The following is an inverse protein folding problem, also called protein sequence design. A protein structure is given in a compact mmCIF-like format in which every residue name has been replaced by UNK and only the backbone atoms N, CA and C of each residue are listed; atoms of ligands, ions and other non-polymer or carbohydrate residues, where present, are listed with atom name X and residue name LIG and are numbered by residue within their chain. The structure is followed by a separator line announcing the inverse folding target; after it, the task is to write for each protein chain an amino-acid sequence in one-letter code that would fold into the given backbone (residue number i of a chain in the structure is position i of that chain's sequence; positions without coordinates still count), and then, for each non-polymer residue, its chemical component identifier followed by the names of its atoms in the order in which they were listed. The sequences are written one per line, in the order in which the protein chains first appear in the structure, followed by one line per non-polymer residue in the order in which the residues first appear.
data_IF_318291809376
#
_entry.id   IF_318291809376
#
_cell.length_a   1.000
_cell.length_b   1.000
_cell.length_c   1.000
_cell.angle_alpha   90.00
_cell.angle_beta   90.00
_cell.angle_gamma   90.00
#
_symmetry.space_group_name_H-M   'P 1'
#
loop_
_entity.id
_entity.type
_entity.pdbx_description
1 polymer ?
#
# COMPACT_ATOMS: atom_id res chain seq x y z
N UNK A 1 -10.32 -16.53 -21.43
CA UNK A 1 -10.36 -16.46 -20.27
C UNK A 1 -10.17 -15.87 -19.15
N UNK A 2 -10.10 -14.55 -18.59
CA UNK A 2 -9.53 -14.19 -17.45
C UNK A 2 -8.03 -15.05 -16.99
N UNK A 3 -7.00 -13.91 -16.44
CA UNK A 3 -6.41 -14.65 -15.25
C UNK A 3 -7.06 -13.38 -13.93
N UNK A 4 -6.91 -14.18 -12.83
CA UNK A 4 -7.18 -13.93 -11.36
C UNK A 4 -7.00 -11.77 -11.93
N UNK A 5 -5.75 -11.68 -12.25
CA UNK A 5 -5.03 -10.83 -12.36
C UNK A 5 -5.71 -9.54 -12.93
N UNK A 6 -6.12 -10.10 -14.00
CA UNK A 6 -6.55 -9.36 -14.84
C UNK A 6 -8.50 -9.07 -14.72
N UNK A 7 -8.87 -10.11 -13.78
CA UNK A 7 -10.06 -9.72 -13.69
C UNK A 7 -10.20 -8.91 -12.37
N UNK A 8 -9.03 -8.78 -11.49
CA UNK A 8 -9.43 -8.02 -10.26
C UNK A 8 -8.87 -6.10 -11.51
N UNK A 9 -8.34 -6.59 -12.03
CA UNK A 9 -8.12 -5.11 -12.91
C UNK A 9 -9.38 -4.29 -13.32
N UNK A 10 -9.54 -5.30 -13.93
CA UNK A 10 -11.48 -4.95 -14.64
C UNK A 10 -12.16 -4.51 -14.14
N UNK A 11 -11.99 -5.34 -12.94
CA UNK A 11 -13.29 -4.61 -11.83
C UNK A 11 -13.14 -3.64 -11.41
N UNK A 12 -11.63 -3.32 -10.82
CA UNK A 12 -11.13 -1.91 -10.51
C UNK A 12 -11.89 -1.08 -11.30
N UNK A 13 -11.07 -0.78 -12.71
CA UNK A 13 -11.51 -0.31 -13.96
C UNK A 13 -12.89 0.41 -13.90
N UNK A 14 -14.12 -1.32 -13.89
CA UNK A 14 -15.08 -0.77 -13.62
C UNK A 14 -15.69 0.23 -12.89
N UNK A 15 -15.05 0.06 -11.49
CA UNK A 15 -16.01 1.20 -10.75
C UNK A 15 -15.21 2.22 -10.57
N UNK A 16 -13.86 2.35 -10.92
CA UNK A 16 -13.47 3.80 -11.50
C UNK A 16 -14.31 4.26 -12.68
N UNK A 17 -14.73 3.77 -13.96
CA UNK A 17 -15.33 3.92 -14.41
C UNK A 17 -16.79 4.72 -14.25
N UNK A 18 -17.00 4.69 -13.14
CA UNK A 18 -18.30 5.02 -12.47
C UNK A 18 -18.04 6.55 -11.96
N UNK A 19 -17.17 6.96 -11.77
CA UNK A 19 -16.82 7.76 -11.04
C UNK A 19 -17.29 8.12 -9.91
N UNK A 20 -16.87 7.18 -8.86
CA UNK A 20 -17.54 7.50 -7.14
C UNK A 20 -16.79 8.74 -6.61
N UNK A 21 -16.97 9.11 -5.40
CA UNK A 21 -16.84 10.02 -5.06
C UNK A 21 -16.14 9.60 -4.12
N UNK A 22 -15.98 8.54 -3.45
CA UNK A 22 -15.00 7.81 -2.56
C UNK A 22 -14.87 6.43 -2.91
N UNK A 23 -13.90 6.13 -3.18
CA UNK A 23 -13.36 4.47 -2.99
C UNK A 23 -13.07 3.86 -2.48
N UNK A 24 -13.28 2.66 -1.80
CA UNK A 24 -12.87 1.92 -1.04
C UNK A 24 -12.52 0.80 -1.13
N UNK A 25 -11.36 0.06 -0.71
CA UNK A 25 -10.46 -1.38 -0.96
C UNK A 25 -10.21 -2.01 -0.17
N UNK A 26 -10.19 -3.16 -0.07
CA UNK A 26 -10.08 -4.10 0.58
C UNK A 26 -8.49 -4.77 0.09
N UNK A 27 -7.22 -4.80 0.47
CA UNK A 27 -6.33 -5.84 -0.39
C UNK A 27 -6.57 -5.85 -1.55
N UNK A 28 -5.83 -4.28 -2.42
CA UNK A 28 -6.29 -4.74 -4.04
C UNK A 28 -4.87 -4.85 -4.63
N UNK A 29 -4.15 -4.98 -4.36
CA UNK A 29 -2.87 -6.03 -4.61
C UNK A 29 -2.75 -7.47 -4.15
N UNK A 30 -3.55 -7.82 -4.01
CA UNK A 30 -3.47 -9.40 -3.60
C UNK A 30 -3.45 -9.99 -4.06
N UNK A 31 -2.72 -11.82 -4.81
CA UNK A 31 -2.64 -12.28 -6.22
C UNK A 31 -2.31 -11.46 -7.34
N UNK A 32 -1.91 -10.79 -7.26
CA UNK A 32 -1.22 -9.99 -8.47
C UNK A 32 0.52 -9.96 -9.00
N UNK A 33 0.85 -10.23 -10.01
CA UNK A 33 2.03 -10.00 -10.49
C UNK A 33 2.48 -8.64 -10.45
N UNK A 34 4.20 -8.52 -10.30
CA UNK A 34 4.50 -6.99 -10.56
C UNK A 34 4.31 -6.52 -11.37
N UNK A 35 3.83 -6.85 -12.36
CA UNK A 35 2.95 -5.77 -13.97
C UNK A 35 1.50 -5.35 -13.89
N UNK A 36 1.14 -6.60 -13.35
CA UNK A 36 0.17 -6.41 -12.77
C UNK A 36 -0.63 -5.33 -11.74
N UNK A 37 0.46 -5.34 -10.35
CA UNK A 37 0.30 -4.42 -9.91
C UNK A 37 0.51 -3.07 -10.22
N UNK A 38 2.01 -2.73 -10.98
CA UNK A 38 1.96 -1.71 -11.40
C UNK A 38 0.55 -0.71 -12.26
N UNK A 39 0.29 -1.99 -13.16
CA UNK A 39 -1.02 -1.24 -13.63
C UNK A 39 -1.56 -0.92 -12.33
N UNK A 40 -2.03 -1.21 -11.67
CA UNK A 40 -3.28 -1.45 -10.61
C UNK A 40 -2.84 0.05 -9.78
N UNK A 41 -1.40 0.32 -9.69
CA UNK A 41 -1.15 1.32 -8.71
C UNK A 41 -0.97 2.66 -9.48
N UNK A 42 -1.10 2.67 -10.55
CA UNK A 42 -1.03 3.64 -12.08
C UNK A 42 -2.66 3.97 -12.24
N UNK A 43 -3.49 2.96 -12.28
CA UNK A 43 -4.91 3.29 -11.73
C UNK A 43 -5.38 4.29 -10.74
N UNK A 44 -5.18 3.71 -9.28
CA UNK A 44 -5.34 3.91 -8.54
C UNK A 44 -4.72 5.82 -8.05
N UNK A 45 -3.40 5.73 -8.94
CA UNK A 45 -2.82 7.23 -8.52
C UNK A 45 -3.93 7.85 -9.56
N UNK A 46 -4.00 7.44 -10.73
CA UNK A 46 -4.75 8.65 -11.31
C UNK A 46 -6.26 8.64 -10.65
N UNK A 47 -6.70 8.42 -9.87
CA UNK A 47 -7.86 8.67 -9.32
C UNK A 47 -7.69 9.78 -8.38
N UNK A 48 -8.62 10.55 -8.56
CA UNK A 48 -8.70 12.06 -7.70
C UNK A 48 -9.69 12.44 -6.55
N UNK A 49 -9.85 11.90 -6.33
CA UNK A 49 -11.12 11.68 -5.11
C UNK A 49 -10.83 10.68 -4.22
N UNK A 50 -11.22 10.72 -3.30
CA UNK A 50 -11.05 10.26 -1.82
C UNK A 50 -10.96 8.79 -2.29
N UNK A 51 -9.47 7.85 -1.35
CA UNK A 51 -9.74 6.57 -1.65
C UNK A 51 -9.34 6.30 -0.20
N UNK A 52 -10.12 4.85 0.05
CA UNK A 52 -9.42 4.41 1.78
C UNK A 52 -9.25 2.96 0.65
N UNK A 53 -7.77 2.99 1.52
CA UNK A 53 -7.58 1.49 1.18
C UNK A 53 -6.80 1.05 2.65
N UNK A 54 -7.00 -0.46 2.52
CA UNK A 54 -6.84 -1.19 3.66
C UNK A 54 -6.05 -2.50 3.23
N UNK A 55 -4.63 -2.37 3.39
CA UNK A 55 -3.79 -3.21 3.26
C UNK A 55 -2.95 -3.41 3.84
N UNK A 56 -1.76 -4.67 4.01
CA UNK A 56 -0.55 -4.67 4.69
C UNK A 56 0.26 -4.37 3.42
N UNK A 57 0.20 -4.45 2.51
CA UNK A 57 1.02 -3.88 1.41
C UNK A 57 1.96 -2.69 1.29
N UNK A 58 2.91 -2.57 2.23
CA UNK A 58 3.29 -1.15 3.23
C UNK A 58 3.90 -0.17 1.66
N UNK A 59 4.21 -1.21 0.15
CA UNK A 59 4.98 -0.18 -0.52
C UNK A 59 3.84 0.43 -1.57
N UNK A 60 2.65 -0.53 -1.05
CA UNK A 60 1.46 0.46 -2.33
C UNK A 60 1.11 1.68 -1.76
N UNK A 61 1.25 1.04 -0.18
CA UNK A 61 0.49 2.28 0.64
C UNK A 61 1.53 3.53 0.59
N UNK A 62 2.67 2.86 0.67
CA UNK A 62 2.97 4.43 0.23
C UNK A 62 3.04 5.12 -0.66
N UNK A 63 3.14 4.56 -2.20
CA UNK A 63 3.10 5.18 -3.33
C UNK A 63 1.69 5.74 -3.32
N UNK A 64 0.46 5.23 -2.65
CA UNK A 64 -1.01 5.87 -3.06
C UNK A 64 -1.32 6.77 -1.32
N UNK A 65 -0.78 6.66 -0.46
CA UNK A 65 -1.59 7.39 0.31
C UNK A 65 -0.87 8.85 0.85
N UNK A 66 -1.07 9.31 1.57
CA UNK A 66 -0.68 10.76 2.08
C UNK A 66 -0.83 10.67 3.96
N UNK A 67 -1.84 9.80 4.11
CA UNK A 67 -2.34 9.65 5.45
C UNK A 67 -2.42 8.04 5.66
N UNK A 68 -1.94 7.92 6.89
CA UNK A 68 -2.05 6.14 7.39
C UNK A 68 -2.34 5.94 8.70
N UNK A 69 -3.21 4.75 8.72
CA UNK A 69 -4.04 4.74 10.17
C UNK A 69 -3.87 3.57 10.49
N UNK A 70 -2.42 2.91 11.65
CA UNK A 70 -2.70 1.74 11.71
C UNK A 70 -3.23 1.12 12.96
N UNK A 71 -3.77 -0.23 12.58
CA UNK A 71 -4.62 -0.77 13.06
C UNK A 71 -3.96 -2.17 13.56
N UNK A 72 -4.10 -2.52 15.27
CA UNK A 72 -4.01 -3.78 16.04
C UNK A 72 -4.32 -3.92 16.64
N UNK A 73 -4.95 -5.41 16.92
CA UNK A 73 -5.73 -5.98 17.69
C UNK A 73 -7.19 -4.82 17.83
N UNK A 74 -7.49 -4.26 17.07
CA UNK A 74 -9.14 -3.85 16.83
C UNK A 74 -8.91 -2.36 17.21
N UNK A 75 -7.17 -1.91 17.40
CA UNK A 75 -7.52 -0.78 17.46
C UNK A 75 -6.15 0.25 17.06
N UNK A 76 -6.94 1.53 17.05
CA UNK A 76 -5.75 2.20 16.01
C UNK A 76 -4.82 2.77 17.52
N UNK A 77 -3.15 2.62 16.52
CA UNK A 77 -2.09 2.51 17.03
C UNK A 77 -1.34 3.84 16.75
N UNK A 78 -1.69 4.06 15.91
CA UNK A 78 -0.71 5.02 15.12
C UNK A 78 -1.72 6.04 13.92
N UNK A 79 -1.66 7.47 13.65
CA UNK A 79 -2.11 7.84 12.92
C UNK A 79 -1.84 9.43 12.32
N UNK A 80 -1.33 9.47 10.86
CA UNK A 80 -0.22 10.30 10.75
C UNK A 80 0.01 10.17 9.02
N UNK A 81 1.15 11.03 8.85
CA UNK A 81 1.72 11.11 7.65
C UNK A 81 2.24 9.64 7.39
N UNK A 82 1.74 9.27 6.21
CA UNK A 82 2.42 7.59 5.87
C UNK A 82 3.97 7.68 5.84
N UNK A 83 5.23 8.60 5.25
CA UNK A 83 6.15 8.53 5.27
C UNK A 83 6.68 8.85 6.99
N UNK A 84 6.15 9.54 7.81
CA UNK A 84 6.53 9.38 8.94
C UNK A 84 6.33 7.97 10.04
N UNK A 85 4.87 7.86 9.68
CA UNK A 85 4.57 6.28 10.41
C UNK A 85 5.43 5.05 10.03
N UNK A 86 5.73 5.16 8.41
CA UNK A 86 6.44 3.96 8.12
C UNK A 86 8.35 4.19 8.67
N UNK A 87 8.70 5.74 9.05
CA UNK A 87 9.98 5.71 9.65
C UNK A 87 10.51 5.20 10.89
N UNK A 88 8.84 4.71 11.63
CA UNK A 88 8.92 4.39 12.82
C UNK A 88 9.46 2.69 13.07
N UNK A 89 10.20 1.98 13.17
CA UNK A 89 10.17 1.03 12.62
C UNK A 89 9.95 -0.38 14.38
N UNK A 90 10.00 0.88 15.33
CA UNK A 90 9.24 0.39 16.78
C UNK A 90 7.62 0.06 16.60
N UNK A 91 6.96 0.91 15.98
CA UNK A 91 5.58 1.04 15.70
C UNK A 91 5.28 -0.07 14.84
N UNK A 92 6.48 -0.65 13.70
CA UNK A 92 6.00 -1.13 12.67
C UNK A 92 6.16 -2.84 13.35
N UNK A 93 7.20 -2.90 13.96
CA UNK A 93 7.31 -3.88 14.96
C UNK A 93 6.30 -4.39 15.72
N UNK A 94 5.78 -3.83 16.45
CA UNK A 94 4.39 -3.87 17.52
C UNK A 94 3.53 -4.39 17.12
N UNK A 95 3.41 -3.49 15.50
CA UNK A 95 1.97 -3.85 14.91
C UNK A 95 2.24 -4.84 13.91
N UNK A 96 3.30 -5.47 14.27
CA UNK A 96 3.79 -6.68 13.08
C UNK A 96 3.75 -6.66 11.64
N UNK A 97 3.89 -5.48 11.48
CA UNK A 97 4.35 -5.03 10.43
C UNK A 97 5.84 -4.82 10.23
N UNK A 98 5.95 -5.08 8.55
CA UNK A 98 7.72 -4.73 8.19
C UNK A 98 7.64 -3.43 6.96
N UNK A 99 8.60 -2.79 7.46
CA UNK A 99 9.05 -1.68 6.51
C UNK A 99 9.09 -1.79 5.57
N UNK A 100 8.57 -0.88 4.42
CA UNK A 100 8.14 -1.30 3.14
C UNK A 100 9.93 -1.52 2.25
N UNK A 101 9.88 -2.06 1.27
CA UNK A 101 10.90 -2.78 1.21
C UNK A 101 12.03 -1.66 0.42
N UNK A 102 11.16 -1.01 -0.37
CA UNK A 102 12.17 0.18 -0.77
C UNK A 102 12.50 1.60 0.62
N UNK A 103 12.24 1.14 1.62
CA UNK A 103 12.59 2.00 3.08
C UNK A 103 13.66 1.07 3.64
N UNK A 104 14.08 -0.15 3.43
CA UNK A 104 14.72 -0.88 3.50
C UNK A 104 15.98 -1.06 3.64
N UNK A 105 16.10 -0.88 2.41
CA UNK A 105 17.98 -0.72 1.91
C UNK A 105 17.94 -1.88 1.22
N UNK A 106 19.10 -2.01 0.99
CA UNK A 106 19.87 -3.51 0.07
C UNK A 106 20.21 -4.25 1.31
N UNK A 107 19.95 -5.37 1.76
CA UNK A 107 20.44 -6.08 3.19
C UNK A 107 22.44 -6.27 2.71
N UNK A 108 22.86 -5.92 1.54
CA UNK A 108 24.26 -5.83 1.35
C UNK A 108 25.02 -4.70 1.71
N UNK A 109 24.04 -3.87 0.74
CA UNK A 109 24.40 -2.56 0.82
C UNK A 109 24.30 -1.91 2.54
N UNK A 110 23.47 -2.14 3.01
CA UNK A 110 23.20 -1.77 4.34
C UNK A 110 24.12 -1.73 5.16
N UNK A 111 24.66 -3.23 5.09
CA UNK A 111 26.28 -3.61 6.26
C UNK A 111 27.22 -2.51 5.86
N UNK A 112 27.29 -2.08 4.41
CA UNK A 112 28.52 -1.48 4.19
C UNK A 112 28.16 -0.13 4.60
N UNK A 113 27.22 0.51 3.99
CA UNK A 113 26.85 2.07 4.23
C UNK A 113 26.69 2.62 5.72
N UNK A 114 25.34 1.40 5.79
CA UNK A 114 24.24 2.13 6.89
C UNK A 114 24.47 1.25 8.29
N UNK A 115 25.08 1.82 9.25
CA UNK A 115 25.75 1.06 10.63
C UNK A 115 24.60 1.42 11.66
N UNK A 116 23.50 2.40 11.11
CA UNK A 116 22.32 3.02 12.23
C UNK A 116 21.49 1.88 12.18
#
# INVERSE_FOLDING_TARGET
RMSGDMASTVAIATVLAMSPDILVMDEPSTGLDPKARRTLIGLLASFDHTKIIASHDLDLVLDLCERTIVLHNGRVVADGPTDEIFNRPDLLDRSRLEKPLRLQGCPICSRSVNKE
#
